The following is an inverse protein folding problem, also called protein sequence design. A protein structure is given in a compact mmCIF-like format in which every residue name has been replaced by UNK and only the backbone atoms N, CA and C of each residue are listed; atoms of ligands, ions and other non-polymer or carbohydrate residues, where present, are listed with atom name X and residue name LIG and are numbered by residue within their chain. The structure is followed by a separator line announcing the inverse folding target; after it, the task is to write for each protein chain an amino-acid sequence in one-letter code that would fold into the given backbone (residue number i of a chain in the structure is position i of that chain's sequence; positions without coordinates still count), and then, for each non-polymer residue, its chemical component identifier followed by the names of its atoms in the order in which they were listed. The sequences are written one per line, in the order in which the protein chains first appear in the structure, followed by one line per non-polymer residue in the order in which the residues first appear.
data_IF_404758342538
#
_entry.id   IF_404758342538
#
_cell.length_a   1.000
_cell.length_b   1.000
_cell.length_c   1.000
_cell.angle_alpha   90.00
_cell.angle_beta   90.00
_cell.angle_gamma   90.00
#
_symmetry.space_group_name_H-M   'P 1'
#
loop_
_entity.id
_entity.type
_entity.pdbx_description
1 polymer ?
#
# COMPACT_ATOMS: atom_id res chain seq x y z
N UNK A 1 12.61 -32.06 -6.09
CA UNK A 1 12.48 -30.49 -5.62
C UNK A 1 11.37 -29.76 -6.65
N UNK A 2 10.42 -30.28 -6.44
CA UNK A 2 9.44 -30.02 -6.99
C UNK A 2 7.29 -29.90 -6.67
N UNK A 3 7.74 -29.34 -5.61
CA UNK A 3 6.14 -30.44 -4.88
C UNK A 3 5.54 -28.97 -3.67
N UNK A 4 6.11 -27.93 -3.67
CA UNK A 4 5.96 -26.98 -2.72
C UNK A 4 4.99 -25.61 -3.08
N UNK A 5 5.67 -25.53 -4.62
CA UNK A 5 4.69 -24.72 -5.43
C UNK A 5 3.45 -24.93 -5.69
N UNK A 6 2.73 -26.58 -5.76
CA UNK A 6 2.02 -26.97 -6.33
C UNK A 6 0.46 -26.84 -5.54
N UNK A 7 1.01 -27.51 -4.46
CA UNK A 7 -0.06 -27.40 -3.21
C UNK A 7 0.17 -25.69 -2.76
N UNK A 8 0.38 -24.95 -3.20
CA UNK A 8 0.25 -23.14 -2.53
C UNK A 8 -0.87 -23.10 -3.20
N UNK A 9 -0.41 -23.12 -4.82
CA UNK A 9 -1.94 -22.68 -5.41
C UNK A 9 -2.91 -23.02 -5.47
N UNK A 10 -3.06 -24.06 -4.93
CA UNK A 10 -4.46 -24.54 -4.83
C UNK A 10 -5.09 -23.96 -3.65
N UNK A 11 -4.47 -24.41 -2.58
CA UNK A 11 -4.87 -23.13 -1.31
C UNK A 11 -5.45 -21.58 -1.80
N UNK A 12 -4.57 -21.10 -2.33
CA UNK A 12 -5.31 -19.85 -2.88
C UNK A 12 -6.19 -19.72 -3.99
N UNK A 13 -6.20 -20.45 -4.55
CA UNK A 13 -7.81 -20.92 -5.51
C UNK A 13 -8.48 -21.38 -4.57
N UNK A 14 -8.43 -22.27 -3.63
CA UNK A 14 -9.86 -22.69 -2.69
C UNK A 14 -10.04 -21.29 -2.20
N UNK A 15 -9.15 -20.85 -1.55
CA UNK A 15 -9.58 -19.40 -0.61
C UNK A 15 -10.29 -18.53 -1.83
N UNK A 16 -9.85 -18.04 -2.90
CA UNK A 16 -10.66 -17.21 -4.05
C UNK A 16 -11.59 -17.87 -4.25
N UNK A 17 -12.33 -18.90 -4.75
CA UNK A 17 -13.54 -20.29 -4.48
C UNK A 17 -14.38 -19.35 -3.45
N UNK A 18 -13.84 -18.76 -1.97
CA UNK A 18 -14.85 -18.39 -1.08
C UNK A 18 -15.12 -17.06 -1.03
N UNK A 19 -14.41 -16.17 -2.07
CA UNK A 19 -15.12 -14.98 -2.05
C UNK A 19 -15.80 -14.80 -3.93
N UNK A 20 -16.76 -14.92 -3.65
CA UNK A 20 -17.85 -14.56 -4.51
C UNK A 20 -17.27 -13.03 -5.36
N UNK A 21 -17.30 -12.49 -4.26
CA UNK A 21 -16.78 -11.07 -5.13
C UNK A 21 -15.27 -10.88 -5.68
N UNK A 22 -15.09 -10.18 -6.43
CA UNK A 22 -13.73 -9.41 -7.08
C UNK A 22 -12.78 -9.19 -6.12
N UNK A 23 -11.39 -9.87 -5.61
CA UNK A 23 -10.88 -10.03 -4.75
C UNK A 23 -10.26 -8.20 -5.21
N UNK A 24 -10.45 -7.03 -4.26
CA UNK A 24 -9.90 -5.91 -4.48
C UNK A 24 -8.48 -5.73 -4.37
N UNK A 25 -7.80 -4.67 -5.37
CA UNK A 25 -6.64 -4.30 -5.57
C UNK A 25 -5.86 -3.96 -4.04
N UNK A 26 -4.94 -4.60 -3.94
CA UNK A 26 -4.46 -3.72 -2.96
C UNK A 26 -3.15 -2.75 -3.45
N UNK A 27 -3.08 -1.16 -2.90
CA UNK A 27 -2.01 -0.63 -3.09
C UNK A 27 -1.27 -0.38 -1.90
N UNK A 28 -0.04 0.32 -2.10
CA UNK A 28 0.93 0.75 -0.71
C UNK A 28 1.66 1.47 -0.93
N UNK A 29 1.93 2.60 -0.31
CA UNK A 29 3.23 3.41 -0.12
C UNK A 29 4.96 2.52 0.33
N UNK A 30 5.36 3.06 0.09
CA UNK A 30 6.93 2.86 0.89
C UNK A 30 7.62 3.65 2.57
N UNK A 31 7.63 4.85 1.94
CA UNK A 31 8.52 5.82 2.92
C UNK A 31 7.62 6.16 3.75
N UNK A 32 7.48 5.79 5.19
CA UNK A 32 6.71 6.21 6.15
C UNK A 32 5.81 5.65 6.49
N UNK A 33 5.98 4.26 4.61
CA UNK A 33 4.48 3.10 5.31
C UNK A 33 4.85 1.71 5.29
N UNK A 34 5.76 1.48 4.26
CA UNK A 34 6.46 -0.49 4.66
C UNK A 34 7.33 -0.21 5.40
N UNK A 35 8.65 0.78 5.11
CA UNK A 35 9.48 1.17 6.18
C UNK A 35 9.65 1.09 7.49
N UNK A 36 8.50 1.69 8.07
CA UNK A 36 8.01 1.76 9.84
C UNK A 36 7.18 0.29 9.71
N UNK A 37 6.69 -0.59 9.03
CA UNK A 37 6.19 -1.79 9.35
C UNK A 37 6.38 -3.01 8.29
N UNK A 38 7.45 -3.01 8.10
CA UNK A 38 8.02 -3.73 7.11
C UNK A 38 7.63 -4.97 7.27
N UNK A 39 7.56 -6.06 8.39
CA UNK A 39 6.97 -7.39 9.02
C UNK A 39 5.51 -7.51 8.77
N UNK A 40 4.77 -6.62 9.00
CA UNK A 40 3.24 -6.67 8.33
C UNK A 40 2.92 -6.12 7.04
N UNK A 41 3.62 -5.24 6.49
CA UNK A 41 3.76 -5.78 5.05
C UNK A 41 4.27 -6.61 4.13
N UNK A 42 5.23 -7.33 4.72
CA UNK A 42 5.88 -8.71 4.36
C UNK A 42 4.63 -9.80 4.64
N UNK A 43 3.75 -9.93 5.54
CA UNK A 43 2.84 -10.90 5.64
C UNK A 43 1.83 -10.81 4.85
N UNK A 44 1.43 -9.07 4.96
CA UNK A 44 -0.01 -8.63 3.89
C UNK A 44 0.06 -9.29 2.63
N UNK A 45 1.17 -8.75 1.73
CA UNK A 45 1.41 -8.51 0.71
C UNK A 45 1.55 -10.31 -0.39
N UNK A 46 1.87 -10.98 0.76
CA UNK A 46 2.45 -12.35 0.55
C UNK A 46 0.85 -13.31 0.41
N UNK A 47 0.33 -12.99 1.46
CA UNK A 47 -1.03 -13.39 1.71
C UNK A 47 -2.35 -12.81 0.37
N UNK A 48 -1.89 -11.40 0.29
CA UNK A 48 -3.31 -10.90 -0.33
C UNK A 48 -4.04 -12.09 -1.34
N UNK A 49 -5.05 -12.00 -1.51
CA UNK A 49 -5.62 -12.67 -2.52
C UNK A 49 -5.73 -12.57 -3.68
N UNK A 50 -5.08 -10.80 -4.22
CA UNK A 50 -5.71 -10.04 -5.29
C UNK A 50 -4.47 -9.51 -5.38
N UNK A 51 -4.39 -8.56 -6.57
CA UNK A 51 -3.56 -7.79 -6.53
C UNK A 51 -2.85 -6.48 -6.02
N UNK A 52 -1.08 -6.79 -6.00
CA UNK A 52 -0.55 -5.81 -5.13
C UNK A 52 0.04 -4.91 -5.54
N UNK A 53 0.42 -3.72 -5.75
CA UNK A 53 0.92 -2.82 -6.46
C UNK A 53 1.37 -1.73 -5.62
N UNK A 54 2.88 -1.54 -5.65
CA UNK A 54 3.32 -0.33 -5.30
C UNK A 54 3.37 1.04 -5.98
N UNK A 55 2.96 2.00 -5.17
CA UNK A 55 2.53 3.16 -5.68
C UNK A 55 3.82 4.82 -4.79
N UNK A 56 4.96 4.91 -4.86
CA UNK A 56 5.64 6.06 -3.94
C UNK A 56 6.16 7.15 -4.92
N UNK A 57 6.46 7.84 -4.13
CA UNK A 57 7.22 9.18 -4.82
C UNK A 57 8.60 8.96 -4.86
N UNK A 58 9.54 8.18 -4.70
CA UNK A 58 11.00 7.83 -5.04
C UNK A 58 10.96 7.76 -6.30
N UNK A 59 12.16 8.31 -6.98
CA UNK A 59 12.76 8.57 -8.10
C UNK A 59 13.61 7.75 -8.78
N UNK A 60 14.27 7.15 -7.54
CA UNK A 60 15.10 6.05 -8.18
C UNK A 60 14.08 4.57 -8.27
N UNK A 61 14.44 4.10 -9.41
CA UNK A 61 13.89 2.67 -8.94
C UNK A 61 14.51 1.41 -9.29
N UNK A 62 15.54 1.41 -9.09
CA UNK A 62 16.60 0.33 -8.85
C UNK A 62 16.47 0.01 -7.63
N UNK A 63 16.95 1.37 -6.34
CA UNK A 63 16.97 1.84 -5.16
C UNK A 63 15.35 1.15 -4.08
N UNK A 64 14.72 1.38 -4.95
CA UNK A 64 13.05 1.50 -4.59
C UNK A 64 12.79 -0.33 -4.71
N UNK A 65 13.65 -0.76 -6.01
CA UNK A 65 13.54 -2.36 -6.07
C UNK A 65 13.93 -3.08 -5.08
N UNK A 66 15.20 -2.83 -5.01
CA UNK A 66 16.13 -3.28 -3.83
C UNK A 66 15.80 -3.46 -2.47
N UNK A 67 15.47 -2.32 -1.95
CA UNK A 67 14.57 -2.19 -0.66
C UNK A 67 13.32 -3.17 -0.53
N UNK A 68 12.50 -3.02 -1.10
CA UNK A 68 11.21 -3.95 -1.26
C UNK A 68 11.65 -5.40 -1.18
N UNK A 69 12.95 -5.95 -2.09
CA UNK A 69 13.17 -6.87 -1.90
C UNK A 69 13.96 -7.37 -0.94
N UNK A 70 15.01 -6.18 0.07
CA UNK A 70 15.50 -6.35 1.36
C UNK A 70 14.08 -6.65 2.73
N UNK A 71 12.96 -6.36 2.37
CA UNK A 71 11.71 -6.54 2.98
C UNK A 71 11.07 -7.43 2.81
N UNK A 72 11.40 -8.11 1.55
CA UNK A 72 10.54 -9.05 1.07
C UNK A 72 9.09 -9.12 0.51
N UNK A 73 8.88 -7.72 0.08
CA UNK A 73 7.84 -7.37 0.22
C UNK A 73 7.37 -7.85 -1.88
N UNK A 74 6.02 -8.53 -1.53
CA UNK A 74 5.43 -9.28 -2.74
C UNK A 74 4.24 -8.55 -3.37
N UNK A 75 4.86 -7.91 -4.80
CA UNK A 75 4.11 -7.53 -5.57
C UNK A 75 3.85 -7.55 -7.17
N UNK A 76 2.75 -7.20 -7.25
CA UNK A 76 2.88 -7.38 -9.09
C UNK A 76 3.02 -6.26 -9.84
N UNK A 77 3.12 -4.66 -9.56
CA UNK A 77 3.96 -3.66 -9.97
C UNK A 77 4.30 -2.86 -9.19
N UNK A 78 5.20 -1.96 -9.82
CA UNK A 78 6.05 -0.43 -8.97
C UNK A 78 5.68 0.99 -10.19
N UNK A 79 4.59 1.58 -9.43
CA UNK A 79 4.70 2.88 -9.69
C UNK A 79 5.27 3.62 -9.09
N UNK A 80 6.28 4.52 -10.17
CA UNK A 80 6.80 5.55 -9.55
C UNK A 80 6.43 7.21 -9.84
N UNK A 81 5.51 8.10 -9.20
CA UNK A 81 5.21 9.40 -9.32
C UNK A 81 5.80 10.24 -9.01
N UNK A 82 5.75 11.63 -10.05
CA UNK A 82 6.61 12.44 -9.77
C UNK A 82 6.31 13.99 -9.20
N UNK A 83 4.19 13.73 -8.76
CA UNK A 83 3.39 14.46 -8.06
C UNK A 83 2.63 13.33 -7.52
N UNK A 84 2.16 14.18 -5.90
CA UNK A 84 1.75 13.16 -5.03
C UNK A 84 -0.10 13.68 -5.72
N UNK A 85 -0.40 14.11 -6.29
CA UNK A 85 -1.81 14.24 -6.70
C UNK A 85 -1.63 12.90 -8.07
N UNK A 86 -0.46 12.75 -8.60
CA UNK A 86 -0.38 11.64 -9.46
C UNK A 86 -0.82 10.35 -8.91
N UNK A 87 -0.48 10.15 -7.58
CA UNK A 87 -0.68 8.67 -6.87
C UNK A 87 -2.88 8.41 -6.89
N UNK A 88 -3.05 9.40 -7.28
CA UNK A 88 -4.98 9.49 -6.66
C UNK A 88 -5.14 9.06 -8.28
N UNK A 89 -4.12 9.61 -9.73
CA UNK A 89 -4.74 9.08 -10.91
C UNK A 89 -4.08 7.73 -10.93
N UNK A 90 -2.73 7.10 -10.68
CA UNK A 90 -2.60 6.18 -10.38
C UNK A 90 -3.54 4.99 -9.73
N UNK A 91 -4.17 5.32 -8.29
CA UNK A 91 -4.86 4.94 -8.14
C UNK A 91 -6.45 4.13 -8.50
N UNK A 92 -6.83 5.11 -9.10
CA UNK A 92 -8.09 5.39 -9.85
C UNK A 92 -8.04 4.61 -11.65
N UNK A 93 -7.17 4.29 -11.90
CA UNK A 93 -6.66 4.15 -13.31
C UNK A 93 -6.53 2.66 -13.04
N UNK A 94 -5.48 2.03 -11.90
CA UNK A 94 -5.68 0.63 -11.75
C UNK A 94 -6.35 -0.54 -10.54
N UNK A 95 -7.88 0.68 -10.76
CA UNK A 95 -8.70 -0.07 -9.67
C UNK A 95 -8.37 -0.44 -8.26
N UNK A 96 -7.19 0.47 -7.82
CA UNK A 96 -6.88 -0.14 -6.62
C UNK A 96 -7.75 0.25 -5.50
N UNK A 97 -8.20 -0.44 -4.52
CA UNK A 97 -9.63 -0.19 -3.89
C UNK A 97 -9.24 -0.53 -2.48
N UNK A 98 -7.92 -0.55 -1.93
CA UNK A 98 -7.18 -0.64 -0.52
C UNK A 98 -6.28 0.58 -0.82
N UNK A 99 -5.64 1.32 0.27
CA UNK A 99 -4.91 1.88 -0.45
C UNK A 99 -4.26 2.43 1.35
N UNK A 100 -2.58 2.11 1.29
CA UNK A 100 -1.58 2.18 2.53
C UNK A 100 -1.20 3.32 2.12
N UNK A 101 -0.81 4.90 2.83
CA UNK A 101 0.11 5.68 2.63
C UNK A 101 0.37 6.20 3.72
N UNK A 102 1.20 7.19 4.27
CA UNK A 102 1.66 7.74 5.92
C UNK A 102 1.01 8.98 5.62
N UNK A 103 1.01 9.79 3.89
CA UNK A 103 0.97 11.21 3.69
C UNK A 103 -0.43 11.70 3.48
N UNK A 104 -1.01 12.37 4.70
CA UNK A 104 -2.23 12.61 4.61
C UNK A 104 -2.52 13.47 2.85
N UNK A 105 -1.49 14.21 2.41
CA UNK A 105 -1.57 15.02 1.09
C UNK A 105 -2.07 14.20 -0.14
N UNK A 106 -1.08 12.95 0.22
CA UNK A 106 -1.29 11.75 -0.85
C UNK A 106 -2.77 11.28 -1.13
N UNK A 107 -3.67 11.01 0.17
CA UNK A 107 -4.91 10.70 -0.02
C UNK A 107 -6.21 11.43 -0.07
N UNK A 108 -6.20 12.79 0.56
CA UNK A 108 -7.46 13.48 0.16
C UNK A 108 -8.00 13.76 -1.15
N UNK A 109 -7.25 13.17 -2.16
CA UNK A 109 -7.50 13.45 -3.72
C UNK A 109 -8.03 12.11 -3.93
N UNK A 110 -8.17 10.79 -3.18
CA UNK A 110 -8.51 10.11 -3.32
C UNK A 110 -9.62 9.32 -3.83
N UNK A 111 -10.23 8.66 -4.45
CA UNK A 111 -11.89 8.84 -4.90
C UNK A 111 -12.76 7.90 -3.82
N UNK A 112 -14.04 8.03 -3.66
CA UNK A 112 -14.71 7.62 -2.58
C UNK A 112 -14.34 6.25 -2.51
N UNK A 113 -14.49 5.41 -3.51
CA UNK A 113 -14.32 4.01 -3.92
C UNK A 113 -12.88 2.80 -2.96
N UNK A 114 -12.51 4.22 -2.96
CA UNK A 114 -11.08 4.05 -2.52
C UNK A 114 -11.14 3.38 -0.78
N UNK A 115 -10.88 2.31 -0.16
CA UNK A 115 -10.42 2.83 1.46
C UNK A 115 -9.00 2.95 1.74
N UNK A 116 -8.98 3.90 2.44
CA UNK A 116 -7.42 4.85 3.01
C UNK A 116 -7.30 4.47 4.05
N UNK A 117 -5.97 3.79 4.04
CA UNK A 117 -5.69 3.50 5.58
C UNK A 117 -4.21 4.07 5.73
N UNK A 118 -4.32 5.17 6.69
CA UNK A 118 -3.05 6.26 7.04
C UNK A 118 -1.83 5.30 8.40
N UNK A 119 -0.80 5.34 7.57
CA UNK A 119 0.23 4.82 8.78
C UNK A 119 0.76 6.08 9.60
N UNK A 120 0.56 5.39 10.86
CA UNK A 120 1.12 6.37 12.27
C UNK A 120 2.48 6.33 12.08
N UNK A 121 3.09 7.58 11.72
CA UNK A 121 4.24 7.86 11.77
C UNK A 121 4.91 9.30 12.68
N UNK A 122 6.19 9.53 13.18
CA UNK A 122 6.57 10.75 13.38
C UNK A 122 6.52 11.68 12.74
N UNK A 123 5.93 11.38 11.41
CA UNK A 123 6.31 12.45 10.45
C UNK A 123 4.82 13.12 10.11
N UNK A 124 3.51 12.45 10.59
CA UNK A 124 2.08 12.44 10.38
C UNK A 124 1.45 12.61 12.18
N UNK A 125 2.21 12.30 13.06
CA UNK A 125 1.64 12.10 14.72
C UNK A 125 2.74 12.56 16.12
N UNK A 126 2.01 13.51 16.71
CA UNK A 126 2.86 13.89 17.61
C UNK A 126 2.37 12.47 19.01
N UNK A 127 3.79 12.10 19.23
CA UNK A 127 3.59 11.45 20.16
C UNK A 127 3.29 11.58 21.72
N UNK A 128 4.05 12.79 21.88
CA UNK A 128 4.70 13.55 22.93
C UNK A 128 2.70 13.93 23.68
N UNK A 129 2.31 14.96 22.52
CA UNK A 129 0.77 15.47 22.44
C UNK A 129 -0.32 14.56 22.31
N UNK A 130 -0.23 13.25 21.57
CA UNK A 130 -0.73 12.09 20.95
C UNK A 130 -1.90 12.87 20.53
N UNK A 131 -1.53 13.35 19.24
CA UNK A 131 -2.74 14.39 18.50
C UNK A 131 -1.71 14.04 16.68
N UNK A 132 -2.60 14.30 15.64
CA UNK A 132 -2.56 13.46 14.41
C UNK A 132 -1.68 15.29 13.99
N UNK A 133 -0.94 15.23 13.22
CA UNK A 133 -0.56 16.83 12.78
C UNK A 133 -0.66 16.96 10.95
N UNK A 134 -1.40 17.96 10.86
CA UNK A 134 -2.05 18.04 9.64
C UNK A 134 -1.82 19.21 9.30
N UNK A 135 -1.64 20.01 8.17
CA UNK A 135 -1.68 20.91 7.61
C UNK A 135 -3.93 21.16 7.46
N UNK A 136 -3.44 22.78 7.62
CA UNK A 136 -5.20 23.66 6.94
C UNK A 136 -5.52 23.15 5.78
N UNK A 137 -4.61 22.09 4.91
CA UNK A 137 -5.01 21.54 3.51
C UNK A 137 -5.20 20.40 4.00
N UNK A 138 -5.26 19.45 4.73
CA UNK A 138 -4.97 18.30 4.66
C UNK A 138 -6.23 17.89 6.10
N UNK A 139 -6.14 18.62 6.69
CA UNK A 139 -7.19 18.30 8.13
C UNK A 139 -8.23 19.51 8.26
N UNK A 140 -9.53 19.06 8.91
CA UNK A 140 -10.01 20.40 9.28
C UNK A 140 -10.24 19.40 10.91
N UNK A 141 -10.12 20.99 12.26
CA UNK A 141 -10.80 20.56 13.44
C UNK A 141 -12.05 20.69 13.21
N UNK A 142 -12.64 19.78 14.19
CA UNK A 142 -13.97 19.64 14.46
C UNK A 142 -14.61 20.41 15.66
#
# INVERSE_FOLDING_TARGET
MADGTQHGRQALDSIRALFPDPVPTLGIDIDGCVDEAPVFFRILTRIWPGQVFVVSYRRDRAKAIADLARWEISYDQLFLVTALDEKAAVIAREGIRIYFDDQPECLKAIDALTNVMLVRNGGNFDFDDQRWMFSDKTGKLL
#
